data_IF_076548807580
#
_entry.id   IF_076548807580
#
_cell.length_a   1.000
_cell.length_b   1.000
_cell.length_c   1.000
_cell.angle_alpha   90.00
_cell.angle_beta   90.00
_cell.angle_gamma   90.00
#
_symmetry.space_group_name_H-M   'P 1'
#
loop_
_entity.id
_entity.type
_entity.pdbx_description
1 polymer ?
#
# COMPACT_ATOMS: atom_id res chain seq x y z
N UNK A 1 2.14 -21.15 -2.87
CA UNK A 1 2.80 -20.50 -3.87
C UNK A 1 2.57 -18.69 -3.25
N UNK A 2 3.82 -18.57 -3.63
CA UNK A 2 3.71 -16.98 -3.14
C UNK A 2 3.01 -16.05 -4.47
N UNK A 3 2.35 -15.17 -3.89
CA UNK A 3 2.14 -13.65 -5.05
C UNK A 3 3.50 -12.96 -5.80
N UNK A 4 3.81 -12.78 -6.74
CA UNK A 4 4.87 -11.96 -7.04
C UNK A 4 3.76 -10.88 -8.02
N UNK A 5 4.60 -9.84 -8.31
CA UNK A 5 4.44 -8.33 -8.70
C UNK A 5 4.70 -7.78 -9.82
N UNK A 6 4.51 -7.92 -10.54
CA UNK A 6 4.45 -7.54 -11.68
C UNK A 6 4.37 -5.88 -12.60
N UNK A 7 4.68 -5.20 -13.33
CA UNK A 7 4.31 -3.69 -13.90
C UNK A 7 4.95 -3.13 -14.90
N UNK A 8 4.56 -2.16 -15.23
CA UNK A 8 5.14 -1.00 -16.01
C UNK A 8 4.86 0.08 -15.74
N UNK A 9 5.50 1.28 -16.16
CA UNK A 9 5.36 2.64 -16.28
C UNK A 9 5.08 2.91 -17.87
N UNK A 10 3.95 3.18 -18.14
CA UNK A 10 3.70 3.63 -19.91
C UNK A 10 3.72 4.94 -19.77
N UNK A 11 4.16 5.42 -21.00
CA UNK A 11 4.12 6.53 -21.84
C UNK A 11 3.58 7.30 -22.11
N UNK A 12 2.11 7.78 -22.96
CA UNK A 12 1.31 8.34 -24.26
C UNK A 12 2.63 9.11 -25.07
N UNK A 13 2.81 8.78 -26.23
CA UNK A 13 3.11 9.22 -27.27
C UNK A 13 2.79 10.37 -27.87
N UNK A 14 2.53 10.97 -28.88
CA UNK A 14 2.40 12.77 -29.28
C UNK A 14 1.52 11.75 -30.48
N UNK A 15 1.30 10.46 -31.05
CA UNK A 15 0.52 9.92 -31.49
C UNK A 15 -1.12 9.23 -30.65
N UNK A 16 -0.92 9.12 -29.67
CA UNK A 16 -1.78 8.67 -28.55
C UNK A 16 -1.68 7.44 -28.05
N UNK A 17 -0.36 7.05 -28.36
CA UNK A 17 -0.67 5.27 -28.22
C UNK A 17 0.45 5.36 -26.82
N UNK A 18 0.05 4.17 -26.13
CA UNK A 18 0.92 3.73 -24.74
C UNK A 18 2.29 2.60 -25.42
N UNK A 19 3.59 3.91 -24.55
CA UNK A 19 4.71 2.98 -24.74
C UNK A 19 5.08 2.23 -23.55
N UNK A 20 6.20 1.05 -23.37
CA UNK A 20 6.30 1.37 -22.28
C UNK A 20 7.69 1.91 -22.24
N UNK A 21 8.00 2.80 -20.93
CA UNK A 21 9.15 3.51 -20.58
C UNK A 21 10.17 2.58 -19.52
N UNK A 22 9.58 2.19 -18.71
CA UNK A 22 10.09 1.16 -17.46
C UNK A 22 9.84 0.73 -16.87
N UNK A 23 9.92 -0.86 -16.85
CA UNK A 23 9.72 -2.03 -16.47
C UNK A 23 9.45 -1.87 -14.73
N UNK A 24 8.74 -2.71 -14.05
CA UNK A 24 8.77 -2.22 -12.16
C UNK A 24 9.75 -3.25 -11.71
N UNK A 25 10.19 -4.13 -12.42
CA UNK A 25 11.32 -4.72 -12.12
C UNK A 25 12.81 -4.30 -11.86
N UNK A 26 12.94 -3.40 -12.94
CA UNK A 26 14.25 -2.58 -12.88
C UNK A 26 14.35 -1.82 -11.65
N UNK A 27 13.31 -1.45 -10.45
CA UNK A 27 13.19 -1.00 -8.75
C UNK A 27 13.73 -1.92 -8.14
N UNK A 28 13.34 -3.32 -8.32
CA UNK A 28 14.04 -4.56 -7.64
C UNK A 28 12.39 -4.82 -6.67
N UNK A 29 11.38 -3.98 -6.87
CA UNK A 29 10.64 -4.48 -5.55
C UNK A 29 10.39 -5.55 -5.01
N UNK A 30 10.50 -5.37 -3.66
CA UNK A 30 10.60 -6.34 -2.01
C UNK A 30 9.29 -7.12 -2.87
N UNK A 31 8.79 -8.23 -1.69
CA UNK A 31 7.54 -9.16 -1.73
C UNK A 31 6.89 -8.23 -0.84
N UNK A 32 6.38 -7.03 -1.00
CA UNK A 32 5.56 -6.34 0.11
C UNK A 32 3.97 -6.57 0.40
N UNK A 33 3.46 -7.42 0.84
CA UNK A 33 2.08 -7.18 0.45
C UNK A 33 1.42 -6.31 1.93
N UNK A 34 2.02 -5.77 2.07
CA UNK A 34 1.78 -4.29 3.03
C UNK A 34 1.33 -2.96 2.10
N UNK A 35 2.13 -2.90 1.80
CA UNK A 35 1.79 -2.08 0.42
C UNK A 35 1.34 -1.97 -0.51
N UNK A 36 0.93 -3.90 -0.81
CA UNK A 36 0.17 -4.34 -2.16
C UNK A 36 -1.41 -4.04 -1.69
N UNK A 37 -1.64 -4.21 -0.67
CA UNK A 37 -2.69 -4.16 0.18
C UNK A 37 -3.63 -2.73 0.61
N UNK A 38 -2.84 -1.70 0.49
CA UNK A 38 -3.07 -0.27 0.75
C UNK A 38 -2.85 0.29 -0.66
N UNK A 39 -2.27 0.14 -1.67
CA UNK A 39 -2.16 0.60 -3.04
C UNK A 39 -3.05 -0.15 -3.64
N UNK A 40 -3.39 -1.57 -3.82
CA UNK A 40 -3.67 -2.46 -4.95
C UNK A 40 -4.56 -3.25 -4.57
N UNK A 41 -4.95 -3.26 -3.47
CA UNK A 41 -6.38 -4.27 -2.51
C UNK A 41 -5.50 -5.66 -2.52
N UNK A 42 -4.48 -5.91 -2.80
CA UNK A 42 -3.43 -7.33 -3.03
C UNK A 42 -3.43 -7.76 -1.44
N UNK A 43 -3.15 -9.11 -1.18
CA UNK A 43 -3.26 -10.03 -0.39
C UNK A 43 -2.88 -9.52 1.09
N UNK A 44 -4.16 -8.74 1.50
CA UNK A 44 -3.97 -8.24 2.68
C UNK A 44 -3.98 -8.83 3.72
N UNK A 45 -4.22 -7.94 5.04
CA UNK A 45 -4.38 -8.33 6.66
C UNK A 45 -5.89 -8.50 7.04
N UNK A 46 -6.22 -7.58 6.31
CA UNK A 46 -7.93 -7.50 6.89
C UNK A 46 -8.36 -6.20 7.39
N UNK A 47 -6.83 -5.39 7.27
CA UNK A 47 -6.79 -3.67 7.88
C UNK A 47 -7.22 -2.71 7.26
N UNK A 48 -7.00 -2.85 5.72
CA UNK A 48 -7.43 -1.96 4.61
C UNK A 48 -8.46 -2.66 3.78
N UNK A 49 -9.53 -1.12 4.33
CA UNK A 49 -10.87 -1.13 3.78
C UNK A 49 -11.05 -0.48 2.04
N UNK A 50 -10.67 0.49 1.80
CA UNK A 50 -10.33 1.31 1.02
C UNK A 50 -8.91 1.44 0.64
N UNK A 51 -8.14 0.48 -0.48
CA UNK A 51 -6.89 0.97 -1.13
C UNK A 51 -6.77 2.07 -2.10
N UNK A 52 -5.91 2.33 -2.64
CA UNK A 52 -5.94 4.02 -3.15
C UNK A 52 -6.04 3.70 -4.66
N UNK A 53 -5.64 2.61 -5.15
CA UNK A 53 -5.74 2.33 -6.95
C UNK A 53 -6.40 0.64 -7.32
N UNK A 54 -7.47 -0.24 -6.57
CA UNK A 54 -7.75 -1.10 -6.47
C UNK A 54 -8.92 -1.30 -7.39
N UNK A 55 -8.87 -2.67 -8.21
CA UNK A 55 -10.06 -3.01 -8.90
C UNK A 55 -10.58 -2.07 -10.13
N UNK A 56 -9.25 -1.54 -10.70
CA UNK A 56 -9.43 -1.10 -12.43
C UNK A 56 -9.09 -1.88 -13.46
N UNK A 57 -8.79 -2.81 -13.54
CA UNK A 57 -8.24 -3.70 -14.70
C UNK A 57 -6.98 -3.64 -15.18
N UNK A 58 -7.34 -4.21 -16.56
CA UNK A 58 -6.29 -3.66 -17.30
C UNK A 58 -6.69 -2.81 -18.31
N UNK A 59 -6.09 -2.19 -18.95
CA UNK A 59 -6.86 -1.08 -19.48
C UNK A 59 -6.29 -1.53 -20.97
N UNK A 60 -7.46 -0.93 -22.06
CA UNK A 60 -7.71 -1.43 -23.17
C UNK A 60 -6.55 -1.18 -24.42
N UNK A 61 -5.84 0.13 -23.91
CA UNK A 61 -5.32 0.57 -24.94
C UNK A 61 -3.57 0.68 -24.41
N UNK A 62 -3.50 -0.03 -23.27
CA UNK A 62 -1.90 -0.67 -22.80
C UNK A 62 -1.39 -1.36 -24.06
N UNK A 63 -0.27 -0.68 -24.16
CA UNK A 63 1.47 -1.24 -25.01
C UNK A 63 1.31 -2.46 -25.75
N UNK A 64 1.25 -2.83 -26.16
CA UNK A 64 1.84 -4.22 -27.14
C UNK A 64 2.76 -5.17 -26.18
N UNK A 65 4.07 -4.37 -25.69
CA UNK A 65 4.87 -5.06 -24.88
C UNK A 65 3.99 -4.81 -23.42
N UNK A 66 3.21 -4.70 -22.95
CA UNK A 66 2.59 -5.13 -21.69
C UNK A 66 1.37 -5.81 -21.67
N UNK A 67 0.73 -6.04 -22.94
CA UNK A 67 -0.28 -6.85 -23.44
C UNK A 67 0.35 -8.05 -23.47
N UNK A 68 1.15 -8.14 -24.16
CA UNK A 68 2.06 -9.62 -23.83
C UNK A 68 2.41 -10.42 -22.61
N UNK A 69 2.83 -9.11 -21.52
CA UNK A 69 3.37 -9.58 -20.24
C UNK A 69 2.12 -9.98 -19.40
N UNK A 70 0.81 -9.21 -19.43
CA UNK A 70 0.07 -9.40 -18.61
C UNK A 70 -1.33 -9.75 -18.64
N UNK A 71 -0.99 -10.52 -19.71
CA UNK A 71 -2.25 -11.28 -20.16
C UNK A 71 -1.98 -13.04 -20.18
N UNK A 72 -2.20 -13.86 -19.30
CA UNK A 72 -2.07 -15.31 -19.37
C UNK A 72 -3.00 -15.76 -18.24
N UNK A 73 -2.64 -17.09 -18.21
CA UNK A 73 -3.31 -17.92 -16.69
C UNK A 73 -3.28 -18.12 -15.81
N UNK A 74 -2.36 -17.47 -15.03
CA UNK A 74 -1.80 -17.06 -13.42
C UNK A 74 -1.64 -15.34 -13.35
N UNK A 75 -2.04 -14.53 -13.89
CA UNK A 75 -2.20 -13.22 -14.04
C UNK A 75 -3.48 -12.59 -13.82
N UNK A 76 -3.60 -11.72 -12.59
CA UNK A 76 -4.99 -11.51 -12.23
C UNK A 76 -4.67 -10.16 -11.12
N UNK A 77 -4.97 -9.80 -11.06
CA UNK A 77 -5.90 -8.54 -10.16
C UNK A 77 -5.08 -6.58 -10.98
N UNK A 78 -4.94 -7.10 -12.26
CA UNK A 78 -4.65 -5.83 -13.00
C UNK A 78 -5.45 -4.84 -12.36
N UNK A 79 -4.80 -3.58 -12.53
CA UNK A 79 -5.10 -2.58 -11.74
C UNK A 79 -4.14 -1.29 -12.81
N UNK A 80 -4.10 0.17 -12.69
CA UNK A 80 -3.55 0.88 -13.28
C UNK A 80 -3.98 2.67 -12.21
N UNK A 81 -2.78 3.10 -12.64
CA UNK A 81 -2.75 4.85 -12.12
C UNK A 81 -2.13 5.38 -12.83
N UNK A 82 -2.84 6.65 -13.27
CA UNK A 82 -2.04 7.52 -13.91
C UNK A 82 -0.83 8.56 -12.52
N UNK A 83 0.02 9.57 -13.26
CA UNK A 83 0.38 10.36 -12.67
C UNK A 83 -0.50 11.68 -11.39
N UNK A 84 -1.56 11.65 -12.72
CA UNK A 84 -2.18 13.00 -11.99
C UNK A 84 -2.87 12.12 -10.77
N UNK A 85 -3.30 11.03 -10.83
CA UNK A 85 -4.56 10.21 -9.78
C UNK A 85 -3.42 10.24 -8.69
N UNK A 86 -1.87 9.87 -9.09
CA UNK A 86 -0.80 9.59 -7.84
C UNK A 86 -0.52 10.80 -7.34
N UNK A 87 -0.84 11.79 -7.94
CA UNK A 87 -0.12 13.25 -7.44
C UNK A 87 -1.36 13.52 -6.71
N UNK A 88 -2.36 13.51 -6.97
CA UNK A 88 -3.97 14.23 -6.12
C UNK A 88 -4.02 12.91 -5.40
N UNK A 89 -3.86 12.21 -5.10
CA UNK A 89 -4.07 10.82 -4.20
C UNK A 89 -4.18 11.43 -2.84
N UNK A 90 -5.07 11.26 -1.64
CA UNK A 90 -5.12 11.92 -0.41
C UNK A 90 -4.07 10.39 0.47
N UNK A 91 -3.00 10.95 0.81
CA UNK A 91 -2.10 9.58 1.25
C UNK A 91 -2.67 9.39 3.15
N UNK A 92 -3.18 10.55 3.46
CA UNK A 92 -3.15 10.35 4.70
C UNK A 92 -5.02 10.00 5.08
N UNK A 93 -5.68 9.97 4.01
CA UNK A 93 -6.95 9.14 4.30
C UNK A 93 -6.99 8.07 4.79
N UNK A 94 -7.80 7.73 5.58
CA UNK A 94 -7.92 6.46 6.10
C UNK A 94 -8.70 5.23 5.30
N UNK A 95 -7.48 4.17 5.31
CA UNK A 95 -7.78 3.09 4.54
C UNK A 95 -8.74 2.48 5.04
N UNK A 96 -9.63 2.36 6.77
CA UNK A 96 -10.45 1.88 7.24
C UNK A 96 -11.08 2.44 8.01
N UNK A 97 -12.48 2.53 8.80
CA UNK A 97 -13.48 3.07 9.17
C UNK A 97 -13.08 2.82 10.65
N UNK A 98 -12.34 1.67 10.94
CA UNK A 98 -11.63 1.24 12.49
C UNK A 98 -10.69 1.16 12.79
N UNK A 99 -10.03 1.32 13.63
CA UNK A 99 -8.73 1.01 13.69
C UNK A 99 -8.40 -0.31 13.76
N UNK A 100 -6.91 -0.59 13.41
CA UNK A 100 -6.30 -1.77 12.66
C UNK A 100 -6.31 -2.78 13.59
N UNK A 101 -6.30 -4.22 13.56
CA UNK A 101 -6.18 -5.76 13.94
C UNK A 101 -5.09 -5.88 14.28
N UNK A 102 -4.16 -5.77 13.71
CA UNK A 102 -2.67 -6.14 13.80
C UNK A 102 -1.61 -5.23 13.78
N UNK A 103 -1.79 -4.01 13.72
CA UNK A 103 -1.21 -2.47 14.09
C UNK A 103 -1.51 -2.03 14.80
N UNK A 104 -0.58 -0.81 15.74
CA UNK A 104 -0.82 -0.39 16.73
C UNK A 104 0.17 0.87 16.33
N UNK A 105 0.21 1.78 17.26
CA UNK A 105 1.40 2.86 17.77
C UNK A 105 2.02 2.31 18.78
N UNK A 106 3.29 2.47 18.60
CA UNK A 106 4.22 2.51 19.99
C UNK A 106 5.10 3.53 19.99
N UNK A 107 4.92 4.06 21.45
CA UNK A 107 5.59 5.47 21.53
C UNK A 107 6.57 5.25 22.82
N UNK A 108 8.17 5.07 22.46
CA UNK A 108 8.90 4.86 23.14
C UNK A 108 9.64 5.93 23.46
N UNK A 109 10.98 6.40 24.03
CA UNK A 109 11.96 7.35 24.15
C UNK A 109 12.81 7.73 22.72
N UNK A 110 12.32 6.45 21.91
CA UNK A 110 13.28 7.07 20.51
C UNK A 110 12.16 7.53 19.98
N UNK A 111 11.20 7.56 20.18
CA UNK A 111 9.68 8.16 19.32
C UNK A 111 8.39 7.21 19.08
N UNK A 112 7.42 7.84 18.12
CA UNK A 112 6.43 7.02 17.26
C UNK A 112 7.16 5.78 16.41
N UNK A 113 6.48 4.79 16.84
CA UNK A 113 6.81 3.63 15.61
C UNK A 113 4.76 2.89 15.33
N UNK A 114 5.26 2.90 14.33
CA UNK A 114 4.19 1.77 13.65
C UNK A 114 4.37 0.16 13.73
N UNK A 115 3.84 -0.27 14.62
CA UNK A 115 4.45 -1.59 15.11
C UNK A 115 3.46 -3.03 14.48
N UNK A 116 3.68 -3.95 14.20
CA UNK A 116 2.75 -5.41 14.17
C UNK A 116 2.64 -5.64 16.05
N UNK A 117 0.91 -5.78 15.98
CA UNK A 117 0.46 -6.65 17.44
C UNK A 117 0.72 -7.67 17.41
N UNK A 118 1.32 -8.00 18.65
CA UNK A 118 1.90 -9.24 18.80
C UNK A 118 1.19 -9.89 20.15
N UNK A 119 1.08 -10.89 20.58
CA UNK A 119 0.30 -12.05 21.71
C UNK A 119 0.51 -11.76 23.13
N UNK A 120 1.78 -11.29 23.05
CA UNK A 120 2.25 -10.43 24.33
C UNK A 120 1.42 -9.03 24.63
N UNK A 121 1.46 -8.52 23.78
CA UNK A 121 0.51 -6.98 23.97
C UNK A 121 -0.73 -7.50 24.00
N UNK A 122 -1.53 -8.66 23.22
CA UNK A 122 -2.59 -8.44 23.36
C UNK A 122 -3.19 -9.04 24.44
N UNK A 123 -2.33 -10.38 25.19
CA UNK A 123 -2.65 -10.64 27.03
C UNK A 123 -2.24 -8.92 27.80
N UNK A 124 -1.24 -7.69 27.68
CA UNK A 124 -1.17 -7.18 28.12
C UNK A 124 -2.95 -6.17 27.96
N UNK A 125 -3.26 -5.72 26.99
CA UNK A 125 -4.39 -4.74 27.32
C UNK A 125 -4.92 -5.61 27.99
N UNK A 126 -5.34 -7.03 27.34
CA UNK A 126 -6.44 -7.69 28.66
C UNK A 126 -6.36 -7.66 30.12
N UNK A 127 -5.07 -7.96 30.21
CA UNK A 127 -4.77 -7.39 31.90
C UNK A 127 -5.05 -5.75 32.25
N UNK A 128 -4.79 -4.80 31.69
CA UNK A 128 -4.72 -3.58 31.17
C UNK A 128 -5.99 -3.32 31.67
N UNK A 129 -6.91 -3.57 30.96
CA UNK A 129 -8.32 -3.48 30.88
C UNK A 129 -9.31 -4.51 31.58
N UNK A 130 -8.76 -5.24 32.51
CA UNK A 130 -9.62 -6.67 33.03
C UNK A 130 -10.38 -7.58 32.62
N UNK A 131 -9.74 -7.99 31.31
CA UNK A 131 -10.51 -8.94 30.23
C UNK A 131 -9.55 -10.37 30.63
N UNK A 132 -10.34 -11.48 30.89
CA UNK A 132 -10.16 -13.02 30.60
C UNK A 132 -9.56 -13.11 29.01
N UNK A 133 -10.06 -12.67 28.37
CA UNK A 133 -9.73 -12.88 26.48
C UNK A 133 -8.73 -11.76 26.50
N UNK A 134 -7.67 -12.21 24.97
CA UNK A 134 -7.29 -11.56 24.40
C UNK A 134 -7.53 -10.65 23.86
N UNK A 135 -6.80 -9.22 24.06
CA UNK A 135 -7.77 -8.23 23.17
C UNK A 135 -6.91 -7.30 22.28
N UNK A 136 -7.66 -7.48 21.17
CA UNK A 136 -6.85 -6.42 19.71
C UNK A 136 -6.92 -5.18 19.69
N UNK A 137 -6.69 -4.27 19.52
CA UNK A 137 -6.59 -3.17 18.80
C UNK A 137 -7.74 -2.21 18.93
N UNK A 138 -9.03 -2.65 18.16
CA UNK A 138 -10.22 -2.28 17.74
C UNK A 138 -11.16 -2.41 19.24
N UNK A 139 -10.73 -3.55 19.85
CA UNK A 139 -11.53 -3.83 21.06
C UNK A 139 -11.06 -3.19 22.28
N UNK A 140 -10.40 -2.27 22.31
CA UNK A 140 -9.65 -1.41 23.59
C UNK A 140 -10.87 -0.01 23.34
N UNK A 141 -10.69 -0.03 25.11
CA UNK A 141 -11.27 1.30 25.25
C UNK A 141 -11.69 2.58 24.76
N UNK A 142 -12.14 3.45 23.76
CA UNK A 142 -11.63 4.71 23.31
C UNK A 142 -10.79 5.25 24.16
N UNK A 143 -9.56 6.04 23.64
CA UNK A 143 -8.88 7.01 24.12
C UNK A 143 -7.70 5.77 25.13
N UNK A 144 -7.66 4.69 24.97
CA UNK A 144 -7.18 3.50 25.79
C UNK A 144 -5.51 3.36 24.97
N UNK A 145 -4.31 3.22 26.57
CA UNK A 145 -3.41 3.25 26.24
C UNK A 145 -2.78 1.35 26.97
N UNK A 146 -1.75 1.11 26.52
CA UNK A 146 -1.68 -0.59 26.76
C UNK A 146 0.16 0.22 27.26
N UNK A 147 0.44 0.37 28.57
CA UNK A 147 1.70 0.30 28.79
C UNK A 147 2.63 -1.46 28.77
N UNK A 148 3.75 -1.62 28.07
CA UNK A 148 4.36 -2.83 27.84
C UNK A 148 5.59 -2.53 27.91
N UNK A 149 7.02 -3.30 28.26
CA UNK A 149 8.13 -2.78 28.37
C UNK A 149 8.59 -1.65 28.38
N UNK A 150 8.10 -0.42 28.62
CA UNK A 150 8.54 0.87 28.73
C UNK A 150 8.24 1.76 28.14
N UNK A 151 7.22 1.05 26.78
CA UNK A 151 6.45 1.65 25.72
C UNK A 151 5.32 1.63 25.83
N UNK A 152 4.34 2.60 25.36
CA UNK A 152 2.87 2.61 25.50
C UNK A 152 2.45 2.90 23.99
N UNK A 153 1.75 1.79 23.89
CA UNK A 153 0.54 1.61 22.62
C UNK A 153 -0.50 1.87 22.95
N UNK A 154 -1.31 2.11 21.31
CA UNK A 154 -2.50 2.53 20.91
C UNK A 154 -3.04 2.17 19.66
N UNK A 155 -4.37 2.32 19.43
CA UNK A 155 -4.95 1.69 18.42
C UNK A 155 -4.32 2.51 17.36
N UNK A 156 -4.50 2.51 15.88
CA UNK A 156 -4.04 2.90 14.75
C UNK A 156 -5.26 2.72 13.92
N UNK A 157 -5.47 4.03 13.21
CA UNK A 157 -6.29 4.06 12.03
C UNK A 157 -5.00 3.97 10.50
N UNK A 158 -5.56 3.17 9.84
CA UNK A 158 -4.22 3.41 9.03
C UNK A 158 -4.40 3.99 7.77
N UNK A 159 -3.48 4.72 7.31
CA UNK A 159 -3.36 5.61 6.04
C UNK A 159 -2.32 5.05 5.05
N UNK A 160 -2.15 5.53 3.79
CA UNK A 160 -1.49 4.68 2.90
C UNK A 160 0.17 5.37 2.85
N UNK A 161 0.38 6.48 3.75
CA UNK A 161 1.51 6.86 4.29
C UNK A 161 2.09 6.07 5.28
N UNK A 162 1.16 5.71 6.33
CA UNK A 162 1.97 4.93 6.93
C UNK A 162 2.71 3.77 6.44
N UNK A 163 2.00 2.85 5.11
CA UNK A 163 2.19 1.65 4.87
C UNK A 163 3.21 1.33 3.85
N UNK A 164 3.16 2.20 2.98
CA UNK A 164 3.65 2.73 1.35
C UNK A 164 3.82 3.91 1.15
N UNK A 165 4.68 4.52 2.03
CA UNK A 165 5.40 6.17 1.75
C UNK A 165 5.48 6.26 0.54
N UNK A 166 5.26 7.72 -0.09
CA UNK A 166 5.11 7.97 -1.38
C UNK A 166 6.74 8.57 -1.70
N UNK A 167 7.56 8.70 -0.72
CA UNK A 167 8.39 9.72 -0.29
C UNK A 167 9.84 8.76 0.26
N UNK A 168 9.56 7.78 0.62
CA UNK A 168 10.56 6.79 1.46
C UNK A 168 10.84 5.32 0.67
N UNK A 169 11.58 4.72 0.68
CA UNK A 169 11.82 3.12 0.26
C UNK A 169 11.54 2.94 -1.62
N UNK A 170 11.01 1.42 -1.85
CA UNK A 170 10.98 1.55 -2.82
C UNK A 170 9.76 2.23 -3.65
N UNK A 171 8.56 2.08 -3.52
CA UNK A 171 7.70 3.18 -3.94
C UNK A 171 8.33 4.57 -4.29
N UNK A 172 8.81 5.00 -3.31
CA UNK A 172 8.97 6.06 -3.90
C UNK A 172 9.99 6.78 -4.88
N UNK A 173 10.29 5.40 -5.42
CA UNK A 173 11.34 5.48 -6.89
C UNK A 173 10.54 5.57 -8.09
N UNK A 174 9.68 4.55 -7.73
CA UNK A 174 8.56 4.34 -8.52
C UNK A 174 7.92 5.53 -8.79
N UNK A 175 7.44 6.69 -8.10
CA UNK A 175 6.78 7.64 -7.47
C UNK A 175 7.37 9.03 -8.61
N UNK A 176 8.65 8.76 -8.22
CA UNK A 176 9.82 9.53 -8.73
C UNK A 176 9.52 9.64 -10.09
N UNK A 177 10.14 8.39 -10.63
CA UNK A 177 10.13 8.06 -12.11
C UNK A 177 8.89 8.72 -13.13
N UNK A 178 7.83 8.16 -11.82
CA UNK A 178 6.77 8.89 -13.10
C UNK A 178 6.29 10.65 -12.90
N UNK A 179 6.80 10.81 -11.98
CA UNK A 179 7.00 12.25 -11.76
C UNK A 179 7.76 12.96 -12.79
N UNK A 180 8.76 12.76 -12.73
CA UNK A 180 9.76 12.93 -13.90
C UNK A 180 9.79 12.64 -15.14
N UNK A 181 8.63 11.64 -15.84
CA UNK A 181 8.37 11.57 -16.85
C UNK A 181 7.67 12.42 -17.09
N UNK A 182 6.11 12.52 -16.14
CA UNK A 182 5.08 13.65 -16.09
C UNK A 182 5.88 14.85 -16.53
N UNK A 183 6.89 15.49 -16.08
CA UNK A 183 7.52 17.16 -16.32
C UNK A 183 7.25 17.10 -17.96
N UNK A 184 7.53 16.10 -18.78
CA UNK A 184 8.47 16.33 -19.53
C UNK A 184 6.98 15.88 -20.76
N UNK A 185 6.19 15.36 -20.24
CA UNK A 185 4.99 14.41 -21.05
C UNK A 185 2.96 15.28 -20.93
N UNK A 186 3.39 15.37 -19.72
CA UNK A 186 2.02 15.10 -18.93
C UNK A 186 1.51 14.69 -18.25
N UNK A 187 0.68 15.02 -16.77
CA UNK A 187 0.11 14.09 -15.82
C UNK A 187 -0.77 12.79 -16.20
N UNK A 188 -1.20 12.77 -17.67
CA UNK A 188 -2.60 12.00 -17.78
C UNK A 188 -1.71 11.15 -18.82
N UNK A 189 -0.36 11.61 -19.33
CA UNK A 189 -0.04 10.72 -20.63
C UNK A 189 1.62 10.10 -19.53
N UNK A 190 1.30 9.40 -18.69
CA UNK A 190 2.21 8.78 -17.35
C UNK A 190 1.25 7.86 -16.90
N UNK A 191 1.38 6.55 -17.29
CA UNK A 191 0.80 5.79 -16.07
C UNK A 191 1.44 4.40 -15.43
N UNK A 192 1.25 4.21 -14.27
CA UNK A 192 1.61 2.86 -13.89
C UNK A 192 0.74 2.02 -13.79
N UNK A 193 1.48 0.62 -14.85
CA UNK A 193 0.20 -0.55 -14.89
C UNK A 193 0.36 -1.65 -13.87
N UNK A 194 -0.26 -2.29 -12.97
CA UNK A 194 0.54 -3.39 -12.31
C UNK A 194 -0.40 -5.17 -12.34
N UNK A 195 0.00 -6.13 -11.91
CA UNK A 195 -0.49 -7.19 -12.18
C UNK A 195 0.26 -8.35 -11.41
N UNK A 196 -0.31 -8.96 -10.90
CA UNK A 196 -0.36 -9.95 -9.97
C UNK A 196 0.02 -11.92 -10.59
N UNK A 197 0.44 -12.37 -10.09
CA UNK A 197 0.89 -14.02 -10.26
C UNK A 197 1.70 -15.10 -9.69
#
# INVERSE_FOLDING_TARGET
MGTDMDGAIERRDADGYWQLEVDLLDFRPPRDYVAWDCLFGVRGTGDVERPLFADRGLPDDVSESVREAAVGDYQHSHTYVSWAEAAAADWDAPLAARPAWYWAHRSDPAGEHLVRVTPTLREAAARTFGSDLLLAPPEWPPGAEVPLDGAVYRPVVLTARMLAPPDEGTWAQVWRAMRDLSAGHGDEDVRLVVWFG
#
